data_IF_484545225176
#
_entry.id   IF_484545225176
#
_cell.length_a   1.000
_cell.length_b   1.000
_cell.length_c   1.000
_cell.angle_alpha   90.00
_cell.angle_beta   90.00
_cell.angle_gamma   90.00
#
_symmetry.space_group_name_H-M   'P 1'
#
loop_
_entity.id
_entity.type
_entity.pdbx_description
1 polymer ?
#
# COMPACT_ATOMS: atom_id res chain seq x y z
N UNK A 1 21.07 -16.59 -11.80
CA UNK A 1 20.18 -16.94 -13.48
C UNK A 1 20.46 -18.35 -13.45
N UNK A 2 19.75 -19.13 -13.27
CA UNK A 2 19.46 -20.93 -13.14
C UNK A 2 18.30 -21.50 -13.05
N UNK A 3 17.49 -20.84 -13.19
CA UNK A 3 15.84 -20.94 -13.33
C UNK A 3 14.86 -21.31 -14.59
N UNK A 4 16.06 -20.99 -15.40
CA UNK A 4 15.21 -21.17 -17.05
C UNK A 4 16.27 -21.93 -18.16
N UNK A 5 17.02 -23.48 -17.75
CA UNK A 5 16.96 -23.90 -18.72
C UNK A 5 17.07 -25.36 -18.96
N UNK A 6 15.61 -25.62 -18.34
CA UNK A 6 14.69 -26.83 -18.54
C UNK A 6 13.56 -26.82 -18.96
N UNK A 7 12.74 -25.66 -19.21
CA UNK A 7 11.52 -25.95 -19.98
C UNK A 7 11.39 -25.82 -21.50
N UNK A 8 11.81 -27.43 -21.64
CA UNK A 8 11.52 -27.85 -23.19
C UNK A 8 10.03 -28.27 -22.94
N UNK A 9 9.39 -27.92 -23.43
CA UNK A 9 8.29 -28.05 -24.18
C UNK A 9 6.85 -28.58 -23.52
N UNK A 10 5.81 -27.59 -22.74
CA UNK A 10 4.71 -28.13 -22.26
C UNK A 10 3.60 -28.23 -23.60
N UNK A 11 3.40 -29.79 -23.80
CA UNK A 11 2.43 -30.42 -24.22
C UNK A 11 0.88 -29.34 -23.80
N UNK A 12 0.37 -28.97 -25.44
CA UNK A 12 -0.66 -29.00 -25.30
C UNK A 12 -2.10 -29.73 -24.57
N UNK A 13 -1.90 -29.83 -23.27
CA UNK A 13 -2.94 -30.60 -22.64
C UNK A 13 -3.31 -30.59 -20.95
N UNK A 14 -3.13 -29.28 -20.28
CA UNK A 14 -3.05 -29.30 -19.17
C UNK A 14 -4.51 -29.00 -18.58
N UNK A 15 -5.01 -29.79 -19.05
CA UNK A 15 -7.14 -28.93 -18.78
C UNK A 15 -7.61 -30.12 -17.43
N UNK A 16 -7.07 -31.08 -17.19
CA UNK A 16 -7.16 -32.18 -15.78
C UNK A 16 -6.16 -32.06 -14.51
N UNK A 17 -5.34 -31.26 -14.49
CA UNK A 17 -4.45 -30.92 -13.17
C UNK A 17 -5.33 -30.04 -12.31
N UNK A 18 -5.88 -30.54 -10.72
CA UNK A 18 -6.39 -29.83 -9.59
C UNK A 18 -5.14 -28.73 -9.27
N UNK A 19 -5.36 -27.42 -9.23
CA UNK A 19 -4.49 -26.33 -8.87
C UNK A 19 -4.59 -26.87 -7.43
N UNK A 20 -3.28 -26.87 -6.54
CA UNK A 20 -3.02 -26.89 -5.90
C UNK A 20 -3.85 -26.03 -4.40
N UNK A 21 -4.48 -26.48 -3.59
CA UNK A 21 -4.81 -25.41 -2.87
C UNK A 21 -3.87 -24.74 -1.99
N UNK A 22 -3.89 -23.42 -2.28
CA UNK A 22 -3.32 -22.82 -1.58
C UNK A 22 -3.78 -22.20 -0.28
N UNK A 23 -3.36 -22.81 0.47
CA UNK A 23 -3.95 -22.32 2.47
C UNK A 23 -3.61 -21.32 2.55
N UNK A 24 -5.24 -20.01 2.15
CA UNK A 24 -4.52 -18.47 2.38
C UNK A 24 -4.49 -18.37 3.90
N UNK A 25 -3.21 -18.23 4.25
CA UNK A 25 -3.13 -17.31 5.84
C UNK A 25 -3.51 -15.57 5.62
N UNK A 26 -4.56 -16.24 7.06
CA UNK A 26 -5.51 -14.95 7.16
C UNK A 26 -4.53 -14.07 7.69
N UNK A 27 -4.57 -12.94 6.82
CA UNK A 27 -4.06 -11.93 7.48
C UNK A 27 -4.62 -11.26 8.95
N UNK A 28 -3.27 -10.93 9.64
CA UNK A 28 -3.24 -10.51 10.79
C UNK A 28 -4.52 -9.25 10.66
N UNK A 29 -5.09 -8.31 11.15
CA UNK A 29 -5.65 -6.95 10.91
C UNK A 29 -4.94 -6.92 12.76
N UNK A 30 -4.33 -5.35 12.17
CA UNK A 30 -4.13 -4.47 13.78
C UNK A 30 -5.71 -4.12 14.17
N UNK A 31 -5.96 -4.36 15.95
CA UNK A 31 -6.38 -4.50 16.96
C UNK A 31 -6.69 -3.18 17.78
N UNK A 32 -7.28 -2.04 17.90
CA UNK A 32 -7.80 -1.00 18.49
C UNK A 32 -6.24 -0.94 20.41
N UNK A 33 -6.04 -1.78 20.35
CA UNK A 33 -5.25 -1.85 21.77
C UNK A 33 -3.51 -2.44 21.32
N UNK A 34 -3.11 -2.87 19.88
CA UNK A 34 -2.05 -2.28 18.62
C UNK A 34 -1.71 -1.24 18.78
N UNK A 35 -2.51 -0.22 18.28
CA UNK A 35 -2.24 1.02 17.95
C UNK A 35 -1.12 1.73 18.90
N UNK A 36 -1.71 1.93 20.45
CA UNK A 36 -0.72 2.59 21.50
C UNK A 36 1.13 2.13 21.20
N UNK A 37 1.09 0.36 21.27
CA UNK A 37 2.01 -0.07 21.22
C UNK A 37 2.71 0.36 19.64
N UNK A 38 1.82 0.53 18.82
CA UNK A 38 2.90 1.18 17.44
C UNK A 38 3.20 2.12 17.64
N UNK A 39 2.24 3.27 18.20
CA UNK A 39 2.74 4.79 17.75
C UNK A 39 3.94 4.77 19.02
N UNK A 40 4.19 3.76 20.06
CA UNK A 40 5.52 4.53 21.28
C UNK A 40 6.53 3.75 20.23
N UNK A 41 6.44 2.64 19.70
CA UNK A 41 7.67 2.37 18.96
C UNK A 41 7.80 3.37 17.46
N UNK A 42 6.71 4.38 16.94
CA UNK A 42 7.67 4.95 16.52
C UNK A 42 7.96 6.04 16.52
N UNK A 43 8.18 6.66 17.82
CA UNK A 43 8.52 7.92 18.66
C UNK A 43 9.84 7.79 18.39
N UNK A 44 10.42 6.66 18.38
CA UNK A 44 11.96 6.44 18.38
C UNK A 44 12.74 6.80 16.71
N UNK A 45 12.04 6.32 15.82
CA UNK A 45 12.44 6.37 14.55
C UNK A 45 12.37 7.55 13.79
N UNK A 46 13.25 7.42 12.59
CA UNK A 46 13.61 8.20 12.09
C UNK A 46 12.14 9.48 11.57
N UNK A 47 12.26 10.95 11.12
CA UNK A 47 11.39 11.76 10.93
C UNK A 47 10.55 11.31 9.78
N UNK A 48 11.15 10.32 8.86
CA UNK A 48 10.76 10.11 7.41
C UNK A 48 9.82 8.43 8.04
N UNK A 49 9.96 7.86 8.46
CA UNK A 49 9.14 6.61 8.90
C UNK A 49 7.92 6.87 10.09
N UNK A 50 8.05 7.62 10.72
CA UNK A 50 6.94 8.72 11.71
C UNK A 50 5.96 9.37 10.92
N UNK A 51 6.36 10.28 9.99
CA UNK A 51 5.66 10.76 9.18
C UNK A 51 4.58 9.55 7.71
N UNK A 52 5.59 8.52 7.12
CA UNK A 52 5.29 7.59 6.80
C UNK A 52 4.24 6.81 7.10
N UNK A 53 3.81 6.33 8.55
CA UNK A 53 3.23 5.79 9.52
C UNK A 53 1.85 6.55 9.39
N UNK A 54 2.13 7.53 9.91
CA UNK A 54 1.24 8.21 10.28
C UNK A 54 0.16 8.88 8.92
N UNK A 55 0.79 9.28 8.08
CA UNK A 55 -0.03 9.30 6.99
C UNK A 55 -0.69 8.57 6.52
N UNK A 56 -0.31 6.91 6.30
CA UNK A 56 -0.99 5.59 6.48
C UNK A 56 -1.84 5.61 7.07
N UNK A 57 -1.68 5.83 8.52
CA UNK A 57 -2.96 5.60 8.99
C UNK A 57 -4.00 6.51 8.89
N UNK A 58 -4.04 7.80 8.36
CA UNK A 58 -4.50 8.92 8.62
C UNK A 58 -5.37 8.94 7.50
N UNK A 59 -4.31 8.63 6.05
CA UNK A 59 -5.10 8.62 4.86
C UNK A 59 -5.30 7.82 4.52
N UNK A 60 -5.30 6.36 5.11
CA UNK A 60 -5.45 5.31 4.28
C UNK A 60 -5.25 4.71 2.80
N UNK A 61 -3.84 5.27 2.54
CA UNK A 61 -3.35 5.75 1.29
C UNK A 61 -2.59 4.00 1.13
N UNK A 62 -2.33 3.47 -0.11
CA UNK A 62 -1.48 2.37 -0.43
C UNK A 62 -0.14 2.65 -0.08
N UNK A 63 0.75 1.94 0.54
CA UNK A 63 2.51 2.13 0.66
C UNK A 63 2.85 2.78 -0.74
N UNK A 64 2.35 1.91 -1.88
CA UNK A 64 2.82 2.50 -3.43
C UNK A 64 2.32 3.95 -3.98
N UNK A 65 1.15 4.55 -3.26
CA UNK A 65 0.34 6.10 -3.67
C UNK A 65 1.11 6.79 -2.26
N UNK A 66 1.89 6.46 -1.16
CA UNK A 66 2.59 6.79 -0.36
C UNK A 66 3.35 7.32 -0.80
N UNK A 67 4.61 6.42 -1.26
CA UNK A 67 5.90 6.35 -2.05
C UNK A 67 5.79 7.36 -3.31
N UNK A 68 4.46 7.25 -4.20
CA UNK A 68 4.72 7.99 -5.16
C UNK A 68 4.06 9.59 -5.23
N UNK A 69 3.96 9.86 -3.66
CA UNK A 69 3.39 11.33 -3.41
C UNK A 69 4.65 12.47 -3.83
N UNK A 70 4.29 13.42 -4.59
CA UNK A 70 5.05 14.50 -4.77
C UNK A 70 4.50 16.15 -3.65
N UNK A 71 5.19 16.82 -3.71
CA UNK A 71 5.01 17.98 -2.97
C UNK A 71 3.72 18.84 -3.89
N UNK A 72 3.66 18.65 -5.07
CA UNK A 72 2.56 19.47 -6.03
C UNK A 72 1.11 19.46 -5.18
N UNK A 73 1.52 17.68 -4.95
CA UNK A 73 0.12 16.90 -4.42
C UNK A 73 -0.37 17.36 -2.71
N UNK A 74 0.30 17.48 -1.98
CA UNK A 74 0.47 17.98 -0.90
C UNK A 74 -0.33 19.17 -0.71
N UNK A 75 -1.90 19.59 -0.40
CA UNK A 75 -2.07 20.74 0.31
C UNK A 75 -2.47 21.16 1.39
N UNK A 76 -2.13 21.68 1.90
CA UNK A 76 -1.68 22.06 3.72
C UNK A 76 -2.76 23.11 3.87
N UNK A 77 -3.13 23.83 3.41
CA UNK A 77 -3.81 24.70 3.32
C UNK A 77 -5.75 23.95 3.52
N UNK A 78 -6.11 23.46 2.54
CA UNK A 78 -7.02 22.56 2.24
C UNK A 78 -7.26 21.22 3.52
N UNK A 79 -5.80 21.26 3.89
CA UNK A 79 -5.71 19.68 4.19
C UNK A 79 -6.02 18.46 3.48
N UNK A 80 -5.44 18.79 2.24
CA UNK A 80 -5.81 17.87 1.34
C UNK A 80 -4.92 17.11 0.49
N UNK A 81 -4.75 16.00 0.17
CA UNK A 81 -3.36 14.88 -1.06
C UNK A 81 -4.37 14.69 -1.90
N UNK A 82 -3.84 15.15 -3.21
CA UNK A 82 -4.27 13.94 -4.61
C UNK A 82 -3.42 13.03 -4.72
N UNK A 83 -3.58 12.12 -4.40
CA UNK A 83 -3.28 10.99 -5.48
C UNK A 83 -3.47 11.19 -7.00
N UNK A 84 -2.14 10.63 -7.50
CA UNK A 84 -2.01 11.31 -9.14
C UNK A 84 -1.43 9.66 -9.31
N UNK A 85 -0.52 9.12 -8.80
CA UNK A 85 0.55 7.74 -9.56
C UNK A 85 0.62 7.34 -8.29
N UNK A 86 1.01 5.93 -8.42
CA UNK A 86 1.69 4.90 -7.50
C UNK A 86 2.85 4.23 -7.95
N UNK A 87 4.11 4.19 -6.79
CA UNK A 87 5.06 3.66 -7.19
C UNK A 87 5.06 2.08 -7.37
N UNK A 88 5.33 1.23 -8.43
CA UNK A 88 5.35 -0.17 -8.55
C UNK A 88 6.69 -0.82 -8.81
N UNK A 89 7.26 -1.52 -8.06
CA UNK A 89 8.43 -2.53 -8.14
C UNK A 89 8.26 -3.64 -8.87
N UNK A 90 9.11 -4.44 -9.93
CA UNK A 90 9.12 -5.35 -10.69
C UNK A 90 10.26 -5.78 -10.87
N UNK A 91 10.61 -7.20 -11.08
CA UNK A 91 11.75 -7.73 -10.89
C UNK A 91 12.50 -7.06 -12.44
N UNK A 92 11.14 -7.30 -13.45
CA UNK A 92 11.77 -6.78 -15.14
C UNK A 92 11.99 -5.47 -15.18
N UNK A 93 11.26 -4.32 -14.62
CA UNK A 93 11.27 -3.16 -14.99
C UNK A 93 12.36 -2.23 -14.18
N UNK A 94 12.28 -2.93 -12.50
CA UNK A 94 12.59 -1.87 -11.25
C UNK A 94 11.72 -1.03 -11.17
N UNK A 95 11.95 -0.44 -10.81
CA UNK A 95 11.45 0.99 -9.52
C UNK A 95 10.48 1.56 -11.18
N UNK A 96 8.91 2.08 -11.01
CA UNK A 96 8.35 2.19 -11.76
C UNK A 96 6.90 3.28 -11.36
N UNK A 97 6.99 4.37 -11.71
CA UNK A 97 5.87 5.28 -11.60
C UNK A 97 4.91 5.11 -11.99
N UNK A 98 3.69 4.47 -11.94
CA UNK A 98 2.56 4.03 -12.51
C UNK A 98 1.40 5.07 -12.21
N UNK A 99 0.70 5.66 -13.26
CA UNK A 99 -0.10 6.50 -13.11
C UNK A 99 -1.20 5.20 -12.53
N UNK A 100 -2.68 5.96 -11.78
CA UNK A 100 -3.45 4.66 -11.48
C UNK A 100 -4.00 3.82 -12.15
N UNK A 101 -4.39 2.48 -12.46
CA UNK A 101 -5.25 2.18 -13.82
C UNK A 101 -6.41 2.74 -13.83
N UNK A 102 -6.93 3.60 -13.46
CA UNK A 102 -8.68 4.13 -14.09
C UNK A 102 -8.05 5.45 -13.79
N UNK A 103 -8.98 6.18 -14.82
CA UNK A 103 -9.17 7.87 -14.72
C UNK A 103 -9.39 8.11 -13.27
N UNK A 104 -10.80 7.61 -12.79
CA UNK A 104 -11.19 7.67 -11.65
C UNK A 104 -10.69 6.71 -10.66
N UNK A 105 -9.49 6.75 -10.38
CA UNK A 105 -8.49 6.22 -9.70
C UNK A 105 -8.04 7.87 -8.89
N UNK A 106 -8.26 8.78 -9.39
CA UNK A 106 -7.56 10.35 -9.30
C UNK A 106 -8.43 10.50 -7.83
N UNK A 107 -7.84 10.67 -6.79
CA UNK A 107 -8.93 10.58 -5.79
C UNK A 107 -8.26 11.52 -4.48
N UNK A 108 -9.13 12.53 -4.06
CA UNK A 108 -8.54 13.42 -3.07
C UNK A 108 -8.79 12.86 -1.72
N UNK A 109 -7.69 12.84 -1.14
CA UNK A 109 -7.73 12.65 0.43
C UNK A 109 -7.94 13.20 1.28
N UNK A 110 -8.48 13.26 2.55
CA UNK A 110 -8.32 14.56 3.33
C UNK A 110 -7.24 13.90 4.34
N UNK A 111 -6.27 15.27 5.31
CA UNK A 111 -5.44 15.17 5.50
C UNK A 111 -5.68 14.89 7.23
N UNK A 112 -6.68 15.37 7.10
CA UNK A 112 -7.86 15.38 8.17
C UNK A 112 -8.55 14.06 8.91
N UNK A 113 -8.53 13.14 9.27
CA UNK A 113 -9.46 12.36 10.08
C UNK A 113 -10.05 13.27 11.12
N UNK A 114 -11.17 12.89 10.61
CA UNK A 114 -12.20 13.58 11.73
C UNK A 114 -12.26 12.58 12.62
N UNK A 115 -11.57 12.09 13.33
CA UNK A 115 -11.98 10.93 14.31
C UNK A 115 -13.07 11.82 15.32
N UNK A 116 -14.68 11.12 14.30
CA UNK A 116 -15.71 11.34 15.46
C UNK A 116 -15.70 10.68 16.33
N UNK A 117 -15.87 11.30 17.52
CA UNK A 117 -15.88 10.53 19.02
C UNK A 117 -16.96 9.65 19.16
N UNK A 118 -16.49 8.29 18.24
CA UNK A 118 -17.71 7.53 17.80
C UNK A 118 -17.73 6.42 19.53
N UNK A 119 -17.46 6.37 20.53
CA UNK A 119 -16.38 5.86 21.52
C UNK A 119 -16.77 6.94 22.67
N UNK A 120 -17.72 7.41 23.49
CA UNK A 120 -18.09 8.75 24.42
C UNK A 120 -19.53 8.15 24.65
N UNK A 121 -19.79 6.79 25.18
CA UNK A 121 -20.81 6.69 25.96
C UNK A 121 -20.32 5.18 26.48
#
# INVERSE_FOLDING_TARGET
>A
MRFLSHLRFMPANVRKVKRPKWNQTEMKVYTREDFPVLLAALEHEPLIYRVLVNLALVSGLRQGELLGLTWDNVDLDTSTITVTQSLSYTITEGLQLKEPKTKGSKAQKPLQAKLSPCCAS
#
